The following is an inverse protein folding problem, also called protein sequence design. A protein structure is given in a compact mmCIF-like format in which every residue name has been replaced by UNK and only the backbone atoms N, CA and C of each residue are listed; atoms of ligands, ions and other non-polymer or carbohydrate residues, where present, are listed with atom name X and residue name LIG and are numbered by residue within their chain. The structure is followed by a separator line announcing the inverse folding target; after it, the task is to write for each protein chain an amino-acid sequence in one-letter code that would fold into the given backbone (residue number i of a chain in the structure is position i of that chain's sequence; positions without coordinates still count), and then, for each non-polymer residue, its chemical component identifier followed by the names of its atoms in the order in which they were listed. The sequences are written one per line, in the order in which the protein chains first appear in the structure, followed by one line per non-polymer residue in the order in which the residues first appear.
data_IF_856525563824
#
_entry.id   IF_856525563824
#
_cell.length_a   1.000
_cell.length_b   1.000
_cell.length_c   1.000
_cell.angle_alpha   90.00
_cell.angle_beta   90.00
_cell.angle_gamma   90.00
#
_symmetry.space_group_name_H-M   'P 1'
#
loop_
_entity.id
_entity.type
_entity.pdbx_description
1 polymer ?
#
# COMPACT_ATOMS: atom_id res chain seq x y z
N UNK A 1 -8.86 -16.35 45.41
CA UNK A 1 -9.15 -15.75 44.33
C UNK A 1 -9.03 -14.44 44.99
N UNK A 2 -7.99 -13.83 44.35
CA UNK A 2 -8.12 -12.56 44.23
C UNK A 2 -9.23 -11.84 43.10
N UNK A 3 -9.95 -11.38 43.56
CA UNK A 3 -11.41 -10.61 43.05
C UNK A 3 -10.77 -9.41 42.04
N UNK A 4 -10.86 -9.52 40.74
CA UNK A 4 -10.46 -8.27 39.88
C UNK A 4 -11.31 -7.32 40.44
N UNK A 5 -10.09 -6.53 40.64
CA UNK A 5 -10.80 -4.76 40.97
C UNK A 5 -11.79 -4.48 39.68
N UNK A 6 -12.94 -3.94 39.69
CA UNK A 6 -13.40 -3.09 38.69
C UNK A 6 -12.59 -1.79 38.27
N UNK A 7 -12.50 -1.96 37.07
CA UNK A 7 -11.08 -1.15 36.44
C UNK A 7 -12.76 0.13 35.86
N UNK A 8 -11.66 1.02 36.20
CA UNK A 8 -12.65 2.37 36.05
C UNK A 8 -12.29 2.48 34.45
N UNK A 9 -13.93 3.25 33.88
CA UNK A 9 -13.28 4.14 32.66
C UNK A 9 -11.98 4.60 32.19
N UNK A 10 -11.83 5.21 33.17
CA UNK A 10 -10.47 6.32 33.31
C UNK A 10 -8.93 5.44 32.94
N UNK A 11 -9.33 3.99 33.82
CA UNK A 11 -8.15 3.48 33.50
C UNK A 11 -7.97 2.38 32.60
N UNK A 12 -9.32 2.17 32.13
CA UNK A 12 -9.47 1.11 30.88
C UNK A 12 -8.70 2.18 29.63
N UNK A 13 -9.46 2.96 29.50
CA UNK A 13 -8.94 4.23 28.53
C UNK A 13 -7.17 4.20 28.61
N UNK A 14 -6.91 4.76 29.50
CA UNK A 14 -5.30 4.74 29.77
C UNK A 14 -4.62 3.56 29.89
N UNK A 15 -4.87 2.20 29.91
CA UNK A 15 -4.31 0.57 29.63
C UNK A 15 -4.73 1.00 28.08
N UNK A 16 -5.25 0.95 27.35
CA UNK A 16 -5.31 1.44 25.69
C UNK A 16 -4.57 2.01 25.40
N UNK A 17 -4.23 3.33 25.75
CA UNK A 17 -3.23 4.02 25.45
C UNK A 17 -2.03 3.59 25.48
N UNK A 18 -1.86 2.96 26.65
CA UNK A 18 -0.70 2.21 26.73
C UNK A 18 -0.13 0.91 25.83
N UNK A 19 -0.81 0.18 25.32
CA UNK A 19 -0.98 -0.73 24.10
C UNK A 19 -0.50 -0.33 23.18
N UNK A 20 -1.40 0.68 22.64
CA UNK A 20 -0.48 1.37 21.20
C UNK A 20 1.13 1.66 21.32
N UNK A 21 1.47 2.31 22.29
CA UNK A 21 2.47 3.11 22.92
C UNK A 21 3.40 1.90 22.93
N UNK A 22 3.02 1.17 23.44
CA UNK A 22 3.89 -0.65 23.20
C UNK A 22 3.96 -1.01 21.75
N UNK A 23 2.90 -1.31 21.13
CA UNK A 23 3.12 -1.42 19.96
C UNK A 23 4.08 -1.11 18.62
N UNK A 24 4.74 0.57 19.17
CA UNK A 24 5.45 1.26 18.11
C UNK A 24 6.98 0.98 19.20
N UNK A 25 6.61 0.56 20.43
CA UNK A 25 8.16 0.90 21.12
C UNK A 25 8.54 -0.65 21.46
N UNK A 26 7.78 -1.02 21.09
CA UNK A 26 8.60 -2.54 21.37
C UNK A 26 8.15 -3.33 19.89
N UNK A 27 8.51 -2.91 18.98
CA UNK A 27 8.57 -3.41 17.39
C UNK A 27 9.40 -4.35 17.32
N UNK A 28 9.77 -5.10 16.75
CA UNK A 28 10.28 -6.12 16.72
C UNK A 28 11.05 -6.62 15.36
N UNK A 29 12.03 -6.89 15.04
CA UNK A 29 12.75 -7.40 13.92
C UNK A 29 13.24 -8.88 14.29
N UNK A 30 12.88 -9.38 12.81
CA UNK A 30 12.86 -10.93 12.33
C UNK A 30 13.56 -10.62 11.41
N UNK A 31 14.80 -11.43 11.53
CA UNK A 31 15.49 -11.71 10.34
C UNK A 31 15.30 -13.20 10.04
N UNK A 32 14.74 -13.88 8.54
CA UNK A 32 14.23 -14.86 7.76
C UNK A 32 14.99 -15.23 7.00
N UNK A 33 15.85 -16.43 6.59
CA UNK A 33 16.25 -16.57 5.37
C UNK A 33 15.26 -17.47 4.38
N UNK A 34 16.00 -17.01 3.04
CA UNK A 34 15.04 -17.34 2.28
C UNK A 34 15.44 -19.40 1.89
N UNK A 35 14.33 -19.69 1.84
CA UNK A 35 14.62 -21.40 1.81
C UNK A 35 14.16 -21.82 0.34
N UNK A 36 13.71 -21.20 -0.65
CA UNK A 36 13.23 -21.65 -1.77
C UNK A 36 13.76 -20.65 -3.17
N UNK A 37 15.00 -21.29 -3.95
CA UNK A 37 15.35 -20.81 -4.92
C UNK A 37 14.39 -20.64 -6.17
N UNK A 38 13.91 -19.61 -6.44
CA UNK A 38 13.10 -19.36 -7.55
C UNK A 38 13.63 -19.87 -8.75
N UNK A 39 14.35 -20.61 -9.17
CA UNK A 39 15.07 -21.13 -10.30
C UNK A 39 14.45 -22.69 -10.71
N UNK A 40 14.45 -23.07 -9.15
CA UNK A 40 14.01 -24.48 -9.34
C UNK A 40 12.98 -24.75 -9.35
N UNK A 41 11.90 -24.11 -8.76
CA UNK A 41 10.42 -23.59 -8.66
C UNK A 41 9.44 -23.55 -10.22
N UNK A 42 10.35 -22.60 -10.96
CA UNK A 42 10.05 -22.67 -12.06
C UNK A 42 9.81 -23.39 -13.13
N UNK A 43 10.36 -24.54 -12.67
CA UNK A 43 9.45 -25.90 -13.63
C UNK A 43 8.30 -26.21 -13.37
N UNK A 44 7.23 -25.94 -12.51
CA UNK A 44 5.90 -26.76 -12.05
C UNK A 44 5.14 -24.51 -11.89
N UNK A 45 4.78 -24.65 -13.17
CA UNK A 45 3.38 -23.23 -13.59
C UNK A 45 2.32 -23.79 -12.09
N UNK A 46 2.80 -24.24 -11.13
CA UNK A 46 2.11 -24.26 -9.93
C UNK A 46 1.96 -23.76 -9.02
N UNK A 47 1.46 -22.64 -8.70
CA UNK A 47 1.74 -21.42 -7.66
C UNK A 47 0.88 -21.63 -6.14
N UNK A 48 0.64 -22.92 -6.35
CA UNK A 48 -0.34 -23.82 -5.08
C UNK A 48 0.67 -24.33 -4.29
N UNK A 49 1.43 -24.01 -4.04
CA UNK A 49 2.44 -25.14 -3.00
C UNK A 49 1.93 -24.13 -1.89
N UNK A 50 1.56 -25.46 -0.98
CA UNK A 50 0.99 -25.29 0.69
C UNK A 50 2.71 -25.01 1.32
N UNK A 51 2.49 -23.80 2.04
CA UNK A 51 3.51 -23.75 2.45
C UNK A 51 3.66 -25.26 3.99
N UNK A 52 4.74 -25.46 3.88
CA UNK A 52 4.92 -26.65 4.88
C UNK A 52 5.66 -25.71 6.16
N UNK A 53 4.80 -25.94 7.33
CA UNK A 53 5.07 -25.63 8.49
C UNK A 53 5.69 -23.88 8.48
N UNK A 54 5.24 -23.05 7.54
CA UNK A 54 5.57 -21.73 7.30
C UNK A 54 5.97 -21.18 9.01
N UNK A 55 6.76 -20.23 9.27
CA UNK A 55 6.88 -19.00 10.46
C UNK A 55 5.76 -18.39 10.55
N UNK A 56 4.78 -18.34 11.42
CA UNK A 56 3.88 -17.52 11.57
C UNK A 56 4.59 -16.37 12.63
N UNK A 57 4.04 -15.19 12.10
CA UNK A 57 4.44 -13.96 12.48
C UNK A 57 3.32 -13.12 12.64
N UNK A 58 2.76 -12.96 14.13
CA UNK A 58 1.39 -12.14 14.50
C UNK A 58 2.08 -11.15 15.22
N UNK A 59 2.94 -10.96 15.80
CA UNK A 59 3.35 -9.70 16.55
C UNK A 59 2.86 -9.94 17.65
N UNK A 60 2.16 -10.77 18.42
CA UNK A 60 1.07 -10.56 19.31
C UNK A 60 2.31 -10.47 20.20
N UNK A 61 1.85 -9.72 21.79
CA UNK A 61 2.64 -9.87 23.14
C UNK A 61 1.75 -9.42 23.73
N UNK A 62 1.97 -9.38 25.07
CA UNK A 62 1.45 -9.27 26.45
C UNK A 62 1.84 -8.73 27.21
N UNK A 63 1.44 -7.54 27.99
CA UNK A 63 2.23 -6.32 28.65
C UNK A 63 2.35 -7.20 29.99
N UNK A 64 2.81 -6.62 30.77
CA UNK A 64 3.83 -7.12 32.07
C UNK A 64 3.34 -6.48 33.13
N UNK A 65 1.92 -6.08 33.46
CA UNK A 65 1.89 -5.50 34.54
C UNK A 65 1.79 -5.83 35.64
N UNK A 66 2.16 -4.72 36.79
CA UNK A 66 2.45 -5.42 37.92
C UNK A 66 1.00 -5.43 39.04
N UNK A 67 0.00 -4.73 38.70
CA UNK A 67 -1.04 -4.25 39.62
C UNK A 67 -2.44 -4.28 38.93
N UNK A 68 -2.16 -4.62 37.32
CA UNK A 68 -3.44 -5.05 36.59
C UNK A 68 -3.26 -6.49 35.75
N UNK A 69 -4.23 -7.15 35.06
CA UNK A 69 -3.98 -8.10 34.13
C UNK A 69 -3.58 -7.45 33.38
N UNK A 70 -2.71 -8.71 32.36
CA UNK A 70 -1.88 -8.47 31.48
C UNK A 70 -2.56 -8.67 30.05
N UNK A 71 -2.81 -7.63 29.50
CA UNK A 71 -3.61 -7.14 28.01
C UNK A 71 -2.36 -7.88 26.76
N UNK A 72 -3.42 -8.51 25.73
CA UNK A 72 -2.48 -8.69 24.36
C UNK A 72 -2.58 -7.33 23.92
N UNK A 73 -1.38 -7.32 22.67
CA UNK A 73 -1.39 -5.91 21.93
C UNK A 73 -0.15 -6.22 20.90
N UNK A 74 -0.91 -6.04 19.89
CA UNK A 74 0.24 -6.31 18.77
C UNK A 74 1.15 -5.39 18.21
N UNK A 75 2.68 -5.55 18.15
CA UNK A 75 3.19 -4.78 18.07
C UNK A 75 3.77 -4.53 16.25
N UNK A 76 4.93 -3.74 16.34
CA UNK A 76 4.92 -3.45 14.94
C UNK A 76 6.21 -4.77 14.57
N UNK A 77 6.17 -4.74 13.21
CA UNK A 77 7.28 -5.59 12.71
C UNK A 77 8.16 -5.57 11.66
N UNK A 78 9.29 -5.57 11.80
CA UNK A 78 10.48 -5.69 10.49
C UNK A 78 10.52 -6.79 10.19
N UNK A 79 10.26 -6.76 9.26
CA UNK A 79 11.58 -8.46 8.45
C UNK A 79 12.34 -8.47 7.96
N UNK A 80 13.15 -8.82 8.01
CA UNK A 80 14.72 -8.98 7.51
C UNK A 80 15.20 -9.97 6.35
N UNK A 81 15.93 -9.55 5.48
CA UNK A 81 16.58 -11.29 4.94
C UNK A 81 18.12 -11.24 5.51
N UNK A 82 18.15 -12.39 6.09
CA UNK A 82 18.99 -13.15 7.12
C UNK A 82 20.65 -13.30 6.23
N UNK A 83 20.51 -13.08 5.25
CA UNK A 83 21.62 -13.50 4.36
C UNK A 83 22.61 -11.90 4.43
N UNK A 84 21.26 -11.46 3.58
CA UNK A 84 21.35 -9.92 3.36
C UNK A 84 21.69 -8.70 3.90
N UNK A 85 20.83 -8.99 5.19
CA UNK A 85 20.35 -8.15 5.80
C UNK A 85 19.31 -6.79 5.24
N UNK A 86 18.88 -6.97 4.22
CA UNK A 86 18.23 -5.81 3.48
C UNK A 86 16.70 -5.86 4.36
N UNK A 87 16.05 -5.15 4.67
CA UNK A 87 14.35 -4.84 4.67
C UNK A 87 14.08 -5.63 3.63
N UNK A 88 12.79 -6.60 3.82
CA UNK A 88 11.83 -7.21 3.09
C UNK A 88 10.98 -6.49 2.96
N UNK A 89 9.87 -5.98 4.22
CA UNK A 89 9.04 -5.78 4.91
C UNK A 89 9.19 -4.88 6.43
N UNK A 90 8.09 -4.14 6.69
CA UNK A 90 7.67 -3.16 7.59
C UNK A 90 5.88 -3.39 7.74
N UNK A 91 5.99 -3.99 8.80
CA UNK A 91 4.24 -3.95 9.31
C UNK A 91 4.04 -2.95 10.46
N UNK A 92 3.05 -2.03 10.51
CA UNK A 92 3.03 -0.79 11.20
C UNK A 92 1.32 -0.87 11.86
N UNK A 93 0.83 -1.35 12.54
CA UNK A 93 -0.23 -0.41 13.45
C UNK A 93 -0.68 0.58 13.75
N UNK A 94 -2.12 1.01 13.90
CA UNK A 94 -2.11 2.59 14.13
C UNK A 94 -0.70 3.11 15.27
N UNK A 95 -0.87 3.92 15.28
CA UNK A 95 0.54 4.30 16.24
C UNK A 95 -0.10 4.98 17.55
N UNK A 96 -1.23 5.06 17.89
CA UNK A 96 -1.75 5.55 18.95
C UNK A 96 -3.56 5.40 18.86
N UNK A 97 -4.20 5.14 20.17
CA UNK A 97 -5.57 5.18 20.06
C UNK A 97 -6.64 5.94 19.74
N UNK A 98 -6.09 7.28 19.99
CA UNK A 98 -6.75 8.25 19.11
C UNK A 98 -6.88 7.90 17.65
N UNK A 99 -5.75 7.94 16.83
CA UNK A 99 -5.70 7.56 15.68
C UNK A 99 -5.98 6.82 14.85
N UNK A 100 -6.44 5.39 15.92
CA UNK A 100 -6.80 4.06 15.71
C UNK A 100 -8.36 4.13 15.77
N UNK A 101 -9.06 5.28 16.41
CA UNK A 101 -10.15 5.09 16.27
C UNK A 101 -10.77 6.29 15.22
N UNK A 102 -10.16 7.35 15.14
CA UNK A 102 -9.84 7.91 13.74
C UNK A 102 -9.86 6.97 12.42
N UNK A 103 -8.83 6.36 12.18
CA UNK A 103 -8.70 5.28 11.44
C UNK A 103 -9.60 4.37 10.93
N UNK A 104 -10.38 3.56 12.19
CA UNK A 104 -11.29 2.90 11.75
C UNK A 104 -12.71 3.45 11.14
N UNK A 105 -13.25 4.74 12.29
CA UNK A 105 -14.09 5.44 11.57
C UNK A 105 -14.14 6.13 9.96
N UNK A 106 -13.28 5.84 9.20
CA UNK A 106 -12.85 6.57 8.22
C UNK A 106 -12.53 5.51 7.17
N UNK A 107 -12.03 4.49 7.96
CA UNK A 107 -12.34 2.85 7.08
C UNK A 107 -13.56 2.60 6.77
N UNK A 108 -13.87 2.51 8.10
CA UNK A 108 -15.71 2.12 7.73
C UNK A 108 -16.43 3.27 6.79
N UNK A 109 -16.26 4.60 6.81
CA UNK A 109 -16.61 5.55 5.28
C UNK A 109 -15.82 4.74 3.68
N UNK A 110 -14.68 4.92 4.09
CA UNK A 110 -14.22 3.95 2.80
C UNK A 110 -14.73 2.82 2.66
N UNK A 111 -15.13 1.49 3.35
CA UNK A 111 -15.72 0.56 2.89
C UNK A 111 -17.29 0.95 2.35
N UNK A 112 -17.68 1.98 2.14
CA UNK A 112 -18.90 1.64 1.54
C UNK A 112 -18.56 3.10 0.54
N UNK A 113 -17.80 3.78 0.20
CA UNK A 113 -17.45 4.24 -0.96
C UNK A 113 -16.78 3.10 -1.76
N UNK A 114 -16.23 2.05 -1.03
CA UNK A 114 -15.61 0.96 -2.50
C UNK A 114 -17.10 0.40 -2.83
N UNK A 115 -17.80 0.04 -2.23
CA UNK A 115 -18.87 -1.06 -2.13
C UNK A 115 -19.78 -0.09 -3.40
N UNK A 116 -19.76 1.53 -3.47
CA UNK A 116 -20.72 2.14 -4.08
C UNK A 116 -19.17 1.81 -5.71
N UNK A 117 -17.94 2.07 -5.21
CA UNK A 117 -17.35 1.99 -6.77
C UNK A 117 -17.30 0.82 -7.49
N UNK A 118 -17.61 -0.89 -6.62
CA UNK A 118 -17.56 -2.12 -7.01
C UNK A 118 -19.24 -2.21 -7.81
N UNK A 119 -20.26 -1.48 -7.22
CA UNK A 119 -21.56 -2.04 -7.97
C UNK A 119 -21.87 -0.91 -9.20
N UNK A 120 -21.23 0.20 -9.27
CA UNK A 120 -21.09 1.59 -9.95
C UNK A 120 -20.15 1.56 -11.10
N UNK A 121 -18.56 1.31 -10.96
CA UNK A 121 -17.51 1.44 -11.88
C UNK A 121 -17.59 0.37 -12.91
N UNK A 122 -16.70 0.69 -13.96
CA UNK A 122 -16.53 -0.25 -15.12
C UNK A 122 -14.85 -0.62 -14.41
N UNK A 123 -14.47 -2.09 -14.21
CA UNK A 123 -13.19 -2.75 -14.35
C UNK A 123 -13.00 -3.27 -15.55
N UNK A 124 -12.01 -2.88 -16.11
CA UNK A 124 -11.26 -3.36 -17.32
C UNK A 124 -10.36 -4.72 -16.99
N UNK A 125 -10.03 -4.65 -16.58
CA UNK A 125 -8.61 -6.07 -16.01
C UNK A 125 -8.82 -6.87 -15.59
N UNK A 126 -9.83 -7.34 -14.28
CA UNK A 126 -10.26 -8.32 -13.99
C UNK A 126 -11.78 -8.34 -14.06
N UNK A 127 -12.58 -8.64 -15.05
CA UNK A 127 -13.68 -8.81 -15.42
C UNK A 127 -13.79 -10.20 -15.41
N UNK A 128 -14.88 -10.80 -15.23
CA UNK A 128 -15.44 -11.94 -15.69
C UNK A 128 -15.16 -12.48 -17.15
N UNK A 129 -15.59 -11.21 -17.94
CA UNK A 129 -15.64 -11.17 -19.73
C UNK A 129 -13.86 -11.10 -20.03
N UNK A 130 -12.72 -10.51 -19.11
CA UNK A 130 -11.53 -10.71 -19.93
C UNK A 130 -10.51 -11.15 -19.39
N UNK A 131 -10.81 -11.79 -17.80
CA UNK A 131 -9.56 -12.46 -17.03
C UNK A 131 -9.83 -14.09 -17.65
N UNK A 132 -8.66 -14.79 -18.14
CA UNK A 132 -8.77 -16.45 -18.77
C UNK A 132 -8.42 -17.10 -17.69
N UNK A 133 -8.74 -16.50 -16.16
CA UNK A 133 -7.97 -17.48 -14.60
C UNK A 133 -9.18 -17.63 -14.07
N UNK A 134 -9.71 -18.44 -13.69
CA UNK A 134 -10.98 -18.86 -12.71
C UNK A 134 -10.94 -17.94 -11.36
N UNK A 135 -9.93 -18.17 -11.53
CA UNK A 135 -9.91 -17.33 -9.68
C UNK A 135 -9.83 -15.98 -9.56
N UNK A 136 -9.22 -15.17 -10.49
CA UNK A 136 -9.31 -13.91 -10.65
C UNK A 136 -10.10 -13.43 -11.38
N UNK A 137 -11.39 -13.73 -11.72
CA UNK A 137 -12.53 -13.47 -11.60
C UNK A 137 -13.45 -13.36 -10.93
N UNK A 138 -13.13 -13.57 -9.42
CA UNK A 138 -13.90 -13.60 -8.00
C UNK A 138 -13.59 -12.35 -7.58
N UNK A 139 -12.53 -11.63 -7.66
CA UNK A 139 -12.20 -10.56 -6.68
C UNK A 139 -11.95 -8.83 -7.87
N UNK A 140 -12.74 -8.33 -7.48
CA UNK A 140 -12.91 -6.91 -7.98
C UNK A 140 -11.69 -6.42 -7.91
N UNK A 141 -10.79 -5.82 -8.86
CA UNK A 141 -9.55 -5.21 -8.88
C UNK A 141 -9.34 -3.91 -9.53
N UNK A 142 -9.70 -2.78 -9.26
CA UNK A 142 -9.50 -1.43 -9.53
C UNK A 142 -7.52 -1.14 -9.62
N UNK A 143 -7.56 -0.19 -10.62
CA UNK A 143 -6.53 0.39 -10.72
C UNK A 143 -6.58 1.99 -10.70
N UNK A 144 -6.68 2.99 -9.91
CA UNK A 144 -6.44 4.42 -9.78
C UNK A 144 -5.28 4.85 -10.07
N UNK A 145 -4.97 5.78 -11.18
CA UNK A 145 -4.06 6.78 -11.24
C UNK A 145 -3.41 6.87 -12.55
N UNK A 146 -2.09 7.06 -12.39
CA UNK A 146 -1.58 6.95 -13.76
C UNK A 146 -0.69 5.54 -14.46
N UNK A 147 -1.06 5.15 -14.89
CA UNK A 147 -0.81 3.99 -16.03
C UNK A 147 -0.08 3.63 -17.36
N UNK A 148 0.79 3.13 -17.43
CA UNK A 148 1.22 3.41 -19.15
C UNK A 148 0.07 2.56 -20.08
N UNK A 149 -0.20 2.98 -21.28
CA UNK A 149 -1.05 3.31 -22.11
C UNK A 149 -0.75 1.50 -22.80
N UNK A 150 -1.81 1.02 -23.45
CA UNK A 150 -1.26 -0.51 -24.10
C UNK A 150 -0.47 -0.04 -24.86
N UNK A 151 0.41 0.72 -25.49
CA UNK A 151 1.26 0.87 -25.92
C UNK A 151 3.02 0.67 -25.05
N UNK A 152 2.89 0.88 -24.22
CA UNK A 152 3.34 0.94 -22.94
C UNK A 152 4.09 2.23 -23.50
N UNK A 153 3.60 3.32 -24.19
CA UNK A 153 4.88 4.38 -25.01
C UNK A 153 4.31 5.48 -23.65
N UNK A 154 3.06 6.25 -23.41
CA UNK A 154 2.28 7.01 -22.63
C UNK A 154 2.16 6.89 -21.43
N UNK A 155 2.77 7.23 -20.24
CA UNK A 155 1.95 7.26 -19.20
C UNK A 155 0.45 8.69 -19.26
N UNK A 156 -0.28 7.54 -18.99
CA UNK A 156 -1.74 8.26 -18.96
C UNK A 156 -2.70 8.08 -17.53
N UNK A 157 -3.28 8.64 -17.29
CA UNK A 157 -4.40 8.00 -16.25
C UNK A 157 -5.10 7.36 -16.89
N UNK A 158 -5.49 6.35 -15.94
CA UNK A 158 -6.12 4.60 -16.54
C UNK A 158 -7.44 5.15 -16.62
N UNK A 159 -7.39 3.91 -17.39
CA UNK A 159 -9.15 3.95 -17.78
C UNK A 159 -9.98 4.02 -16.70
N UNK A 160 -9.76 3.10 -15.47
CA UNK A 160 -10.86 2.97 -13.94
C UNK A 160 -10.65 4.19 -13.36
N UNK A 161 -9.91 4.92 -13.59
CA UNK A 161 -9.87 6.53 -13.23
C UNK A 161 -11.00 7.23 -14.21
N UNK A 162 -10.51 7.06 -15.18
CA UNK A 162 -11.88 7.97 -16.00
C UNK A 162 -13.56 7.51 -16.16
N UNK A 163 -13.51 6.51 -15.81
CA UNK A 163 -14.86 5.85 -16.43
C UNK A 163 -15.14 6.48 -17.87
N UNK A 164 -14.78 6.69 -18.81
CA UNK A 164 -15.03 7.14 -20.09
C UNK A 164 -16.33 6.08 -20.33
N UNK A 165 -17.70 7.16 -20.67
CA UNK A 165 -18.48 6.77 -21.05
C UNK A 165 -19.38 5.41 -20.12
N UNK A 166 -19.09 6.31 -18.54
CA UNK A 166 -19.54 5.35 -17.60
C UNK A 166 -20.01 6.78 -16.87
N UNK A 167 -20.94 7.61 -16.79
CA UNK A 167 -21.41 9.08 -16.18
C UNK A 167 -21.89 8.22 -14.59
N UNK A 168 -22.62 7.33 -14.33
CA UNK A 168 -22.63 6.82 -13.32
C UNK A 168 -21.93 6.33 -12.47
N UNK A 169 -20.66 5.50 -12.99
CA UNK A 169 -19.23 5.12 -12.12
C UNK A 169 -18.32 6.46 -12.09
N UNK A 170 -18.66 7.70 -12.86
CA UNK A 170 -17.53 9.04 -12.45
C UNK A 170 -17.60 9.44 -10.84
N UNK A 171 -18.80 9.90 -10.54
CA UNK A 171 -18.63 10.30 -9.07
C UNK A 171 -18.96 9.01 -8.24
N UNK A 172 -18.98 8.02 -7.96
CA UNK A 172 -18.44 7.06 -7.04
C UNK A 172 -16.49 6.71 -6.86
N UNK A 173 -16.36 6.72 -8.20
CA UNK A 173 -15.08 6.96 -8.22
C UNK A 173 -14.08 7.93 -7.81
N UNK A 174 -14.83 8.98 -8.11
CA UNK A 174 -14.41 10.61 -7.34
C UNK A 174 -14.45 10.44 -6.14
N UNK A 175 -15.79 10.50 -5.52
CA UNK A 175 -15.49 10.42 -3.83
C UNK A 175 -14.81 9.08 -3.26
N UNK A 176 -14.10 8.46 -3.86
CA UNK A 176 -13.61 7.36 -3.31
C UNK A 176 -12.00 7.70 -3.31
N UNK A 177 -11.65 8.73 -4.43
CA UNK A 177 -10.31 8.65 -4.62
C UNK A 177 -10.08 9.77 -3.74
N UNK A 178 -11.16 10.88 -3.53
CA UNK A 178 -11.50 11.82 -2.50
C UNK A 178 -11.00 11.66 -1.55
N UNK A 179 -11.71 10.66 -0.51
CA UNK A 179 -11.95 10.05 0.65
C UNK A 179 -10.24 9.49 1.36
N UNK A 180 -9.83 8.51 -0.42
CA UNK A 180 -8.44 7.39 0.08
C UNK A 180 -7.40 8.83 0.33
N UNK A 181 -7.38 9.74 -0.73
CA UNK A 181 -5.99 11.14 -0.34
C UNK A 181 -6.09 11.96 1.04
N UNK A 182 -7.42 11.68 1.62
CA UNK A 182 -7.03 12.60 3.20
C UNK A 182 -6.79 11.20 3.72
N UNK A 183 -7.69 9.56 3.90
CA UNK A 183 -7.28 8.68 4.99
C UNK A 183 -5.45 8.92 4.45
N UNK A 184 -4.80 8.69 3.69
CA UNK A 184 -3.35 8.31 3.03
C UNK A 184 -3.00 9.07 3.49
N UNK A 185 -3.01 10.50 3.17
CA UNK A 185 -2.10 11.43 3.77
C UNK A 185 -2.31 11.60 5.54
N UNK A 186 -3.66 11.59 6.05
CA UNK A 186 -2.99 11.49 7.57
C UNK A 186 -2.67 10.01 8.17
N UNK A 187 -3.48 9.31 7.73
CA UNK A 187 -2.99 8.22 8.75
C UNK A 187 -1.61 7.27 8.47
N UNK A 188 -1.21 7.93 6.89
CA UNK A 188 0.02 6.82 6.26
C UNK A 188 1.28 7.84 6.10
N UNK A 189 0.68 9.09 5.62
CA UNK A 189 1.67 9.77 4.83
C UNK A 189 2.57 11.19 6.54
N UNK A 190 1.56 11.28 7.24
CA UNK A 190 1.51 12.27 8.36
C UNK A 190 2.24 11.43 9.79
N UNK A 191 1.56 10.20 10.05
CA UNK A 191 1.42 9.11 11.31
C UNK A 191 2.55 8.48 10.97
N UNK A 192 3.10 7.62 9.62
CA UNK A 192 4.79 7.17 9.82
C UNK A 192 5.50 7.75 8.86
N UNK A 193 5.06 8.14 7.43
CA UNK A 193 6.24 8.31 6.50
C UNK A 193 7.04 9.67 7.23
N UNK A 194 6.38 10.91 7.96
CA UNK A 194 7.06 12.15 8.03
C UNK A 194 7.10 12.22 9.59
N UNK A 195 6.55 11.04 10.17
CA UNK A 195 6.75 10.68 12.11
C UNK A 195 7.97 10.10 11.98
N UNK A 196 9.11 10.86 12.76
CA UNK A 196 10.43 10.57 12.57
C UNK A 196 10.50 9.36 13.74
N UNK A 197 9.34 9.32 14.69
CA UNK A 197 9.57 8.23 15.96
C UNK A 197 8.42 6.65 15.24
N UNK A 198 8.32 6.84 14.17
CA UNK A 198 7.48 5.62 13.39
C UNK A 198 8.58 4.55 13.49
N UNK A 199 9.57 4.71 13.19
CA UNK A 199 10.77 3.38 13.11
C UNK A 199 10.86 3.19 11.37
N UNK A 200 10.02 3.86 10.61
CA UNK A 200 10.23 3.23 8.99
C UNK A 200 11.60 3.62 9.41
N UNK A 201 12.36 2.38 8.58
CA UNK A 201 13.76 2.08 8.03
C UNK A 201 14.05 3.66 7.14
N UNK A 202 15.35 3.82 7.22
CA UNK A 202 16.32 5.12 6.77
C UNK A 202 16.00 4.78 5.06
N UNK A 203 16.14 3.45 4.27
CA UNK A 203 15.95 3.31 3.27
C UNK A 203 15.06 2.84 2.19
N UNK A 204 13.55 2.70 3.23
CA UNK A 204 12.32 3.50 2.63
C UNK A 204 11.84 4.58 2.87
N UNK A 205 12.41 5.18 4.10
CA UNK A 205 12.31 6.83 4.30
C UNK A 205 12.63 7.68 2.52
N UNK A 206 13.83 7.31 2.37
CA UNK A 206 14.53 7.94 1.63
C UNK A 206 14.16 7.74 -0.11
N UNK A 207 13.62 6.52 -0.37
CA UNK A 207 12.73 5.85 -1.66
C UNK A 207 11.71 7.42 -1.47
N UNK A 208 11.11 6.95 -0.35
CA UNK A 208 9.68 8.13 -0.87
C UNK A 208 9.76 9.30 -0.60
N UNK A 209 10.55 9.58 0.05
CA UNK A 209 11.13 11.32 -0.27
C UNK A 209 11.95 11.63 -1.63
N UNK A 210 12.23 10.46 -2.08
CA UNK A 210 13.03 10.94 -3.45
C UNK A 210 11.40 10.88 -4.57
N UNK A 211 10.75 9.62 -4.05
CA UNK A 211 9.29 9.98 -4.94
C UNK A 211 8.60 11.50 -4.71
N UNK A 212 8.97 11.57 -3.44
CA UNK A 212 7.79 13.14 -3.37
C UNK A 212 8.54 14.28 -4.20
N UNK A 213 10.01 13.92 -4.29
CA UNK A 213 10.51 15.27 -4.03
C UNK A 213 11.30 15.42 -5.87
N UNK A 214 11.18 14.34 -6.52
CA UNK A 214 11.87 14.18 -7.92
C UNK A 214 10.93 13.72 -8.36
N UNK A 215 10.37 12.25 -8.51
CA UNK A 215 9.62 10.96 -9.66
C UNK A 215 8.52 11.83 -9.95
N UNK A 216 7.35 12.17 -8.79
CA UNK A 216 6.34 12.72 -8.45
C UNK A 216 6.03 14.15 -9.02
N UNK A 217 6.75 14.89 -9.22
CA UNK A 217 6.77 16.38 -10.08
C UNK A 217 6.88 15.77 -11.23
N UNK A 218 7.99 15.02 -11.36
CA UNK A 218 8.10 14.60 -13.40
C UNK A 218 6.88 14.26 -13.48
N UNK A 219 6.51 13.29 -12.92
CA UNK A 219 5.13 12.34 -13.58
C UNK A 219 4.24 13.21 -13.89
N UNK A 220 3.63 14.56 -12.76
CA UNK A 220 3.20 15.13 -12.79
C UNK A 220 2.80 16.28 -14.06
N UNK A 221 4.49 16.91 -14.26
CA UNK A 221 4.07 17.15 -15.56
C UNK A 221 4.36 16.47 -16.98
N UNK A 222 3.61 15.64 -16.99
CA UNK A 222 3.51 14.70 -17.95
C UNK A 222 2.28 14.40 -17.91
N UNK A 223 1.78 14.09 -17.04
CA UNK A 223 0.43 12.74 -16.47
C UNK A 223 -0.78 14.70 -16.37
N UNK A 224 -1.34 15.06 -17.13
CA UNK A 224 -2.51 15.69 -16.45
C UNK A 224 -3.36 15.77 -15.28
N UNK A 225 -3.56 16.58 -14.26
CA UNK A 225 -4.77 16.35 -13.21
C UNK A 225 -4.11 14.96 -12.41
N UNK A 226 -2.72 14.69 -12.21
CA UNK A 226 -2.03 13.58 -11.56
C UNK A 226 -2.55 14.01 -10.06
N UNK A 227 -1.62 15.07 -9.47
CA UNK A 227 -2.07 16.02 -8.34
C UNK A 227 -2.83 15.90 -7.85
N UNK A 228 -4.15 15.49 -8.78
CA UNK A 228 -5.65 15.72 -8.54
C UNK A 228 -5.59 14.34 -7.83
N UNK A 229 -5.40 13.62 -8.53
CA UNK A 229 -6.40 11.78 -8.46
C UNK A 229 -4.44 11.01 -7.50
N UNK A 230 -4.05 11.70 -7.17
CA UNK A 230 -2.80 10.81 -6.01
C UNK A 230 -1.75 11.98 -5.36
N UNK A 231 -1.33 10.74 -4.48
CA UNK A 231 -0.49 12.04 -3.47
C UNK A 231 1.19 11.40 -4.16
N UNK A 232 1.96 12.50 -3.65
CA UNK A 232 3.53 12.36 -4.20
C UNK A 232 3.86 10.77 -3.69
N UNK A 233 3.55 10.00 -2.95
CA UNK A 233 4.55 8.87 -2.42
C UNK A 233 3.70 7.65 -3.66
N UNK A 234 2.81 8.28 -4.01
CA UNK A 234 2.13 6.93 -5.15
C UNK A 234 2.03 7.55 -6.30
N UNK A 235 2.01 6.89 -7.69
CA UNK A 235 0.79 6.92 -8.70
C UNK A 235 -0.03 6.28 -9.01
N UNK A 236 0.05 4.71 -8.90
CA UNK A 236 -1.17 4.07 -9.35
C UNK A 236 -1.06 3.31 -7.45
N UNK A 237 -2.97 3.63 -7.14
CA UNK A 237 -2.98 3.02 -5.92
C UNK A 237 -4.26 1.78 -6.61
N UNK A 238 -4.04 0.53 -6.31
CA UNK A 238 -4.98 -0.42 -6.66
C UNK A 238 -5.87 -1.26 -5.40
N UNK A 239 -6.95 -1.50 -5.65
CA UNK A 239 -8.05 -1.11 -4.57
C UNK A 239 -8.55 -2.97 -4.88
N UNK A 240 -8.16 -3.50 -4.05
CA UNK A 240 -9.13 -5.20 -4.20
C UNK A 240 -9.64 -5.64 -2.80
N UNK A 241 -10.96 -6.30 -3.31
CA UNK A 241 -12.14 -6.85 -2.64
C UNK A 241 -11.28 -8.67 -2.52
N UNK A 242 -10.97 -9.05 -1.05
CA UNK A 242 -10.80 -10.61 -0.91
C UNK A 242 -9.74 -10.64 -1.23
N UNK A 243 -8.95 -11.79 -1.62
CA UNK A 243 -7.65 -12.18 -1.21
C UNK A 243 -6.88 -12.01 -2.62
N UNK A 244 -5.67 -11.91 -3.07
CA UNK A 244 -4.81 -12.39 -4.14
C UNK A 244 -4.76 -13.64 -4.56
N UNK A 245 -5.07 -14.09 -5.44
CA UNK A 245 -4.98 -15.30 -6.32
C UNK A 245 -3.57 -16.03 -6.06
N UNK A 246 -2.23 -16.27 -6.91
CA UNK A 246 -1.65 -17.26 -6.67
C UNK A 246 -0.30 -16.26 -6.58
N UNK A 247 0.95 -16.79 -6.08
CA UNK A 247 1.48 -16.09 -5.51
C UNK A 247 2.64 -14.92 -6.69
N UNK A 248 2.93 -14.12 -6.41
CA UNK A 248 3.85 -13.09 -7.80
C UNK A 248 4.34 -12.22 -7.02
N UNK A 249 5.39 -11.61 -8.24
CA UNK A 249 6.21 -10.58 -7.57
C UNK A 249 5.57 -9.36 -9.04
N UNK A 250 5.79 -8.27 -8.30
CA UNK A 250 5.08 -6.80 -9.31
C UNK A 250 6.79 -6.56 -10.03
N UNK A 251 7.19 -6.95 -10.87
CA UNK A 251 8.50 -6.56 -11.22
C UNK A 251 8.44 -5.23 -11.99
N UNK A 252 7.65 -4.74 -12.13
CA UNK A 252 7.28 -3.68 -12.64
C UNK A 252 7.37 -2.39 -11.65
N UNK A 253 7.14 -2.59 -10.51
CA UNK A 253 7.15 -1.63 -9.38
C UNK A 253 8.27 -1.69 -8.73
N UNK A 254 8.24 -0.27 -8.44
CA UNK A 254 9.45 0.14 -7.70
C UNK A 254 9.28 0.51 -6.21
N UNK A 255 10.75 0.18 -5.68
CA UNK A 255 10.93 0.29 -4.05
C UNK A 255 10.16 1.64 -3.79
N UNK A 256 9.50 1.92 -2.25
CA UNK A 256 8.85 0.61 -1.59
C UNK A 256 7.40 0.70 -1.75
N UNK A 257 6.42 -0.37 -2.37
CA UNK A 257 4.97 -0.29 -1.77
C UNK A 257 4.50 -0.67 -0.59
N UNK A 258 3.32 0.32 -0.95
CA UNK A 258 2.47 0.70 0.57
C UNK A 258 0.96 -0.54 0.25
N UNK A 259 0.82 -1.04 0.89
CA UNK A 259 -0.23 -2.20 1.25
C UNK A 259 -1.40 -1.39 2.60
N UNK A 260 -2.25 -1.16 2.74
CA UNK A 260 -3.38 -1.09 3.47
C UNK A 260 -4.32 -1.88 3.63
N UNK A 261 -4.15 -2.88 5.45
CA UNK A 261 -5.30 -4.19 5.42
C UNK A 261 -6.50 -3.25 5.32
N UNK A 262 -7.80 -3.34 5.09
CA UNK A 262 -8.81 -3.12 5.93
C UNK A 262 -10.50 -4.37 5.92
N UNK A 263 -11.05 -3.67 6.59
CA UNK A 263 -12.04 -4.55 7.12
C UNK A 263 -11.43 -6.05 7.86
N UNK A 264 -11.48 -7.46 6.69
CA UNK A 264 -10.66 -8.83 7.98
C UNK A 264 -9.34 -8.86 8.13
N UNK A 265 -9.02 -9.70 9.20
CA UNK A 265 -7.50 -10.13 9.05
C UNK A 265 -7.13 -10.82 8.00
N UNK A 266 -6.07 -10.81 7.68
CA UNK A 266 -5.29 -11.34 6.56
C UNK A 266 -3.91 -11.97 6.80
N UNK A 267 -3.81 -13.18 5.83
CA UNK A 267 -2.35 -13.57 6.08
C UNK A 267 -1.47 -12.82 4.77
N UNK A 268 -0.59 -12.16 4.91
CA UNK A 268 0.77 -12.15 3.78
C UNK A 268 1.45 -13.28 3.71
N UNK A 269 1.63 -14.10 2.96
CA UNK A 269 2.56 -15.16 2.59
C UNK A 269 3.79 -14.51 1.89
N UNK A 270 4.94 -14.70 2.08
CA UNK A 270 5.94 -14.77 1.41
C UNK A 270 6.77 -15.93 1.45
N UNK A 271 6.40 -16.38 -0.01
CA UNK A 271 6.56 -17.73 -0.54
C UNK A 271 8.27 -18.25 -0.37
N UNK A 272 9.22 -17.79 -0.75
CA UNK A 272 10.25 -18.00 -0.67
C UNK A 272 11.06 -18.00 0.45
N UNK A 273 10.48 -17.37 1.66
CA UNK A 273 10.55 -17.51 2.91
C UNK A 273 10.18 -18.31 4.13
N UNK A 274 9.15 -18.98 3.11
CA UNK A 274 8.24 -19.65 3.81
C UNK A 274 7.78 -19.10 5.47
N UNK A 275 7.11 -18.37 5.02
CA UNK A 275 6.89 -17.20 6.00
C UNK A 275 5.84 -16.63 5.79
N UNK A 276 4.42 -16.01 6.77
CA UNK A 276 3.41 -15.85 6.89
C UNK A 276 3.09 -14.73 8.00
N UNK A 277 3.12 -13.40 7.69
CA UNK A 277 2.57 -12.52 8.29
C UNK A 277 0.97 -12.21 8.37
N UNK A 278 0.54 -12.18 9.75
CA UNK A 278 -0.70 -11.79 9.78
C UNK A 278 -0.93 -10.30 9.75
N UNK A 279 -2.09 -9.80 9.21
CA UNK A 279 -1.92 -8.66 9.33
C UNK A 279 -3.49 -8.50 9.77
N UNK A 280 -3.91 -7.60 11.02
CA UNK A 280 -4.61 -6.73 11.54
C UNK A 280 -5.69 -5.99 9.79
N UNK A 281 -7.35 -5.46 10.42
CA UNK A 281 -7.37 -4.40 9.56
C UNK A 281 -6.94 -2.86 9.90
N UNK A 282 -6.35 -2.51 9.69
CA UNK A 282 -5.82 -0.80 9.58
C UNK A 282 -4.33 -1.22 9.77
N UNK A 283 -3.73 -2.07 9.50
CA UNK A 283 -2.31 -2.50 9.08
C UNK A 283 -1.48 -1.63 8.06
N UNK A 284 -0.78 -0.81 8.30
CA UNK A 284 0.18 -0.36 7.08
C UNK A 284 1.31 -1.03 6.96
N UNK A 285 1.48 -1.51 5.57
CA UNK A 285 2.94 -2.53 5.44
C UNK A 285 3.61 -2.20 4.08
N UNK A 286 4.66 -1.75 4.57
CA UNK A 286 5.58 -0.99 3.53
C UNK A 286 6.67 -2.29 3.25
N UNK A 287 6.94 -2.46 1.89
CA UNK A 287 7.14 -3.99 1.27
C UNK A 287 7.64 -4.03 -0.33
N UNK A 288 8.61 -4.23 -0.21
CA UNK A 288 9.14 -4.59 -1.70
C UNK A 288 8.45 -5.85 -2.95
N UNK A 289 7.34 -5.28 -3.03
CA UNK A 289 6.17 -6.11 -4.10
C UNK A 289 7.22 -7.08 -5.15
N UNK A 290 8.41 -6.35 -5.61
CA UNK A 290 9.05 -6.16 -7.21
C UNK A 290 10.04 -7.33 -6.63
N UNK A 291 10.41 -7.73 -5.32
CA UNK A 291 11.49 -8.88 -5.34
C UNK A 291 11.17 -9.61 -4.20
N UNK A 292 10.18 -10.15 -3.80
CA UNK A 292 9.48 -11.07 -2.76
C UNK A 292 8.13 -11.25 -3.16
N UNK A 293 8.54 -12.95 -3.58
CA UNK A 293 7.23 -13.55 -4.05
C UNK A 293 6.01 -13.60 -2.65
N UNK A 294 4.75 -13.05 -3.34
CA UNK A 294 3.78 -12.50 -2.77
C UNK A 294 2.49 -12.89 -2.84
N UNK A 295 1.41 -13.46 -1.30
CA UNK A 295 0.26 -13.43 -1.78
C UNK A 295 -0.62 -13.21 -0.45
N UNK A 296 -1.52 -12.93 -0.49
CA UNK A 296 -2.77 -12.66 0.93
C UNK A 296 -3.66 -13.59 0.50
N UNK A 297 -3.94 -14.86 1.83
CA UNK A 297 -4.88 -15.32 2.20
C UNK A 297 -5.81 -14.97 3.26
N UNK A 298 -7.02 -15.89 3.38
CA UNK A 298 -8.07 -15.28 4.65
C UNK A 298 -7.14 -16.56 5.93
N UNK A 299 -7.66 -15.49 6.83
CA UNK A 299 -7.25 -15.36 7.79
C UNK A 299 -7.91 -17.15 8.52
N UNK A 300 -7.40 -17.96 9.10
CA UNK A 300 -7.96 -19.63 9.55
C UNK A 300 -9.06 -19.43 10.61
N UNK A 301 -9.06 -18.29 11.40
CA UNK A 301 -9.89 -18.38 11.84
C UNK A 301 -11.41 -17.56 10.94
N UNK A 302 -11.19 -16.65 10.67
CA UNK A 302 -12.20 -16.20 9.86
C UNK A 302 -12.99 -17.49 8.53
N UNK A 303 -12.07 -18.20 8.39
CA UNK A 303 -12.60 -19.27 7.73
C UNK A 303 -13.43 -20.50 8.52
N UNK A 304 -12.81 -20.66 9.66
CA UNK A 304 -13.63 -21.75 10.42
C UNK A 304 -15.05 -20.87 11.18
N UNK A 305 -15.10 -19.54 11.27
CA UNK A 305 -15.96 -18.80 11.42
C UNK A 305 -17.38 -18.68 10.43
N UNK A 306 -16.63 -18.93 9.08
CA UNK A 306 -17.67 -18.50 8.51
C UNK A 306 -18.22 -17.54 7.54
N UNK A 307 -16.87 -16.61 7.74
CA UNK A 307 -16.74 -14.87 7.49
C UNK A 307 -16.78 -14.84 5.85
N UNK A 308 -17.58 -13.95 5.10
CA UNK A 308 -17.27 -13.52 3.49
C UNK A 308 -16.00 -13.18 3.42
N UNK A 309 -15.20 -13.97 2.44
CA UNK A 309 -14.11 -13.50 2.41
C UNK A 309 -13.82 -12.32 1.49
N UNK A 310 -14.99 -11.73 0.74
CA UNK A 310 -15.42 -10.36 0.25
C UNK A 310 -15.46 -8.85 1.30
N UNK A 311 -15.35 -9.50 2.77
CA UNK A 311 -15.41 -8.61 3.52
C UNK A 311 -13.73 -7.97 3.79
N UNK A 312 -13.23 -8.82 3.16
CA UNK A 312 -11.55 -8.38 3.25
C UNK A 312 -11.36 -7.56 1.64
N UNK A 313 -10.88 -6.46 1.90
CA UNK A 313 -10.59 -4.71 1.75
C UNK A 313 -9.44 -4.74 1.88
N UNK A 314 -8.49 -4.27 0.51
CA UNK A 314 -7.49 -3.77 1.02
C UNK A 314 -6.76 -2.88 -0.67
N UNK A 315 -5.45 -2.06 0.00
CA UNK A 315 -5.29 -1.16 -1.01
C UNK A 315 -4.19 -0.71 -1.25
N UNK A 316 -3.20 -1.36 -2.51
CA UNK A 316 -2.18 -1.07 -2.77
C UNK A 316 -1.67 0.63 -3.47
N UNK A 317 -0.46 0.51 -2.53
CA UNK A 317 0.20 2.12 -3.77
C UNK A 317 1.27 1.55 -3.85
N UNK A 318 1.18 2.57 -5.57
CA UNK A 318 2.40 1.82 -5.80
C UNK A 318 3.06 2.81 -7.19
N UNK A 319 4.44 2.71 -6.79
CA UNK A 319 5.20 3.70 -8.02
C UNK A 319 5.56 2.75 -9.10
N UNK A 320 5.81 2.80 -10.37
CA UNK A 320 6.91 2.21 -11.55
C UNK A 320 8.10 2.83 -11.70
N UNK A 321 8.88 1.66 -11.78
CA UNK A 321 10.14 1.45 -11.99
C UNK A 321 10.96 2.56 -13.12
N UNK A 322 10.03 2.12 -14.51
CA UNK A 322 10.60 2.90 -15.27
C UNK A 322 10.19 4.75 -15.39
N UNK A 323 9.53 5.09 -14.26
CA UNK A 323 8.93 6.36 -13.99
C UNK A 323 10.21 6.87 -13.33
N UNK A 324 11.12 6.30 -12.26
CA UNK A 324 12.44 6.62 -11.60
C UNK A 324 13.37 6.99 -12.21
N UNK A 325 13.38 6.33 -13.52
CA UNK A 325 14.27 6.11 -14.50
C UNK A 325 14.04 7.78 -15.28
N UNK A 326 12.80 8.39 -15.10
CA UNK A 326 13.16 9.22 -16.02
C UNK A 326 12.39 9.12 -17.54
N UNK A 327 12.68 7.63 -17.94
CA UNK A 327 11.99 7.49 -19.19
C UNK A 327 10.98 8.09 -19.66
N UNK A 328 11.29 9.45 -20.93
CA UNK A 328 10.39 9.74 -21.82
C UNK A 328 9.50 9.02 -22.48
N UNK A 329 8.05 9.47 -22.42
CA UNK A 329 7.43 9.02 -23.45
C UNK A 329 8.16 9.09 -24.95
N UNK A 330 7.66 8.04 -25.82
CA UNK A 330 8.05 7.79 -26.98
C UNK A 330 7.32 9.26 -28.05
N UNK A 331 5.93 9.30 -27.50
CA UNK A 331 5.06 10.17 -28.19
C UNK A 331 4.57 11.39 -27.32
N UNK A 332 5.41 12.14 -27.87
CA UNK A 332 5.09 13.41 -26.93
C UNK A 332 3.39 13.99 -27.32
N UNK A 333 2.84 14.20 -26.64
CA UNK A 333 1.57 15.16 -26.50
C UNK A 333 1.78 16.80 -26.53
N UNK A 334 0.81 17.36 -27.53
CA UNK A 334 1.23 18.78 -27.41
C UNK A 334 1.11 19.94 -26.35
N UNK A 335 0.69 19.46 -25.07
CA UNK A 335 0.92 20.22 -24.06
C UNK A 335 1.99 20.35 -23.51
N UNK A 336 2.81 18.89 -23.42
CA UNK A 336 4.29 18.45 -23.34
C UNK A 336 5.41 19.54 -23.63
N UNK A 337 5.13 19.48 -25.47
CA UNK A 337 5.60 20.10 -26.57
C UNK A 337 5.20 21.79 -26.27
N UNK A 338 4.36 22.66 -25.84
CA UNK A 338 4.11 23.95 -25.04
C UNK A 338 4.97 24.17 -24.30
N UNK A 339 4.99 22.95 -23.09
CA UNK A 339 6.07 23.39 -21.56
C UNK A 339 7.56 23.29 -22.43
N UNK A 340 7.49 22.35 -22.93
CA UNK A 340 9.34 22.54 -23.45
C UNK A 340 9.57 23.54 -24.18
N UNK A 341 8.40 24.08 -24.93
CA UNK A 341 8.77 25.34 -25.58
C UNK A 341 9.06 26.32 -24.54
N UNK A 342 7.77 26.60 -23.84
CA UNK A 342 8.09 27.84 -22.36
C UNK A 342 9.24 27.68 -21.56
N UNK A 343 9.84 26.44 -21.35
CA UNK A 343 10.74 26.46 -20.41
C UNK A 343 11.88 26.93 -21.37
N UNK A 344 12.43 26.23 -22.63
CA UNK A 344 13.51 27.04 -23.17
C UNK A 344 13.35 28.15 -23.32
N UNK A 345 12.32 28.95 -24.04
CA UNK A 345 11.88 30.63 -24.24
C UNK A 345 12.36 31.27 -22.84
N UNK A 346 11.76 30.83 -21.68
CA UNK A 346 12.05 30.96 -20.39
C UNK A 346 13.81 31.31 -20.01
N UNK A 347 14.28 30.01 -20.43
CA UNK A 347 15.49 30.30 -20.26
C UNK A 347 16.79 31.08 -20.61
N UNK A 348 16.16 30.93 -22.18
CA UNK A 348 16.60 32.01 -23.09
C UNK A 348 16.63 33.48 -22.30
N UNK A 349 15.03 33.77 -22.09
CA UNK A 349 15.06 35.39 -22.04
C UNK A 349 15.95 35.38 -20.39
N UNK A 350 15.78 34.25 -19.75
CA UNK A 350 17.14 35.04 -18.09
C UNK A 350 18.29 34.88 -18.38
N UNK A 351 18.81 34.14 -19.50
CA UNK A 351 20.25 34.43 -20.24
C UNK A 351 20.44 35.73 -20.83
N UNK A 352 19.53 36.42 -21.80
CA UNK A 352 19.32 37.16 -22.18
C UNK A 352 19.43 38.56 -21.11
N UNK A 353 18.66 38.35 -20.22
CA UNK A 353 18.38 39.40 -19.07
C UNK A 353 20.13 39.07 -18.17
N UNK A 354 20.28 37.99 -17.67
CA UNK A 354 21.95 38.07 -17.38
C UNK A 354 22.78 39.08 -18.44
N UNK A 355 22.64 38.51 -19.26
CA UNK A 355 24.39 39.31 -20.73
C UNK A 355 23.80 40.69 -20.58
N UNK A 356 22.49 41.18 -20.24
CA UNK A 356 22.68 42.97 -20.17
C UNK A 356 22.61 43.43 -18.84
N UNK A 357 22.70 42.62 -17.76
CA UNK A 357 23.16 42.91 -16.31
C UNK A 357 24.42 42.86 -16.06
N UNK A 358 25.67 42.18 -17.05
CA UNK A 358 27.05 42.30 -17.04
C UNK A 358 27.76 43.16 -17.62
N UNK A 359 26.77 43.44 -18.69
CA UNK A 359 27.37 45.15 -19.74
C UNK A 359 27.16 46.25 -18.73
#
# INVERSE_FOLDING_TARGET
MLKAVPTSQAQQKHDKRELYTLAVTKAETISIKKVFDTKSMLSTRKANVQLDNPIHITGEALTKFTDSKNQPYVHNVTLTDADTGNILLQRFAPPFLNIAELMDQRATEGICKFQNVCTTAKCKKHSPTTCQIEDWQKSLHFHFGAWYNQTKVNLVISSETHQAGNEAGKPAVADFIAWFKIFFSEHVQKSIVNNKNSGLCDSFCQELTDREQIHFPWANKHVEGLDVICQPLYLTFSLFQGFSGTSHIDNKDADVSILINLGQHAILELHEYNCQLVLQPLDVVFFLLNSVYHHTLQHPAHIEEGSDPNDQMAITCLFHKALMMQKEPKKHNILYLICCATEKQEAERQKELKRKLED
#
